data_IF_545831616569
#
_entry.id   IF_545831616569
#
_cell.length_a   1.000
_cell.length_b   1.000
_cell.length_c   1.000
_cell.angle_alpha   90.00
_cell.angle_beta   90.00
_cell.angle_gamma   90.00
#
_symmetry.space_group_name_H-M   'P 1'
#
loop_
_entity.id
_entity.type
_entity.pdbx_description
1 polymer ?
#
# COMPACT_ATOMS: atom_id res chain seq x y z
N UNK A 1 -6.66 -11.27 1.79
CA UNK A 1 -5.76 -11.07 2.85
C UNK A 1 -5.11 -9.98 3.39
N UNK A 2 -4.83 -9.48 4.87
CA UNK A 2 -4.67 -8.28 4.90
C UNK A 2 -3.09 -9.12 5.71
N UNK A 3 -1.89 -8.42 5.64
CA UNK A 3 -0.52 -9.16 6.50
C UNK A 3 -0.81 -7.92 8.07
N UNK A 4 -0.49 -6.96 7.53
CA UNK A 4 -0.31 -5.87 8.49
C UNK A 4 -0.72 -4.46 8.29
N UNK A 5 -0.77 -3.96 9.29
CA UNK A 5 -1.28 -2.63 9.19
C UNK A 5 0.04 -1.77 9.63
N UNK A 6 0.25 -0.81 9.31
CA UNK A 6 1.14 0.13 10.19
C UNK A 6 0.92 1.30 10.23
N UNK A 7 0.93 2.27 11.06
CA UNK A 7 0.70 3.96 11.44
C UNK A 7 2.18 4.41 11.25
N UNK A 8 1.54 5.78 10.48
CA UNK A 8 2.87 6.71 10.10
C UNK A 8 2.66 7.02 11.86
N UNK A 9 4.31 6.99 12.10
CA UNK A 9 4.89 7.82 13.34
C UNK A 9 4.50 9.40 13.33
N UNK A 10 4.93 9.83 12.32
CA UNK A 10 4.53 11.03 12.07
C UNK A 10 3.55 11.43 11.87
N UNK A 11 2.10 11.29 11.46
CA UNK A 11 0.90 11.65 11.83
C UNK A 11 -0.05 10.13 12.26
N UNK A 12 -0.42 9.92 13.29
CA UNK A 12 -1.14 9.09 13.44
C UNK A 12 -2.53 9.08 12.73
N UNK A 13 -2.94 9.65 12.06
CA UNK A 13 -4.35 9.39 11.04
C UNK A 13 -4.15 8.94 9.98
N UNK A 14 -2.08 8.66 9.49
CA UNK A 14 -1.99 7.95 8.04
C UNK A 14 -1.91 6.89 8.42
N UNK A 15 -2.58 5.72 7.80
CA UNK A 15 -1.87 4.04 8.03
C UNK A 15 -1.93 3.55 6.70
N UNK A 16 -1.40 2.65 7.09
CA UNK A 16 -0.31 1.58 5.70
C UNK A 16 -0.85 0.21 5.76
N UNK A 17 -1.87 -0.30 4.87
CA UNK A 17 -2.25 -1.81 4.66
C UNK A 17 -1.47 -2.35 4.20
N UNK A 18 -1.35 -3.96 3.92
CA UNK A 18 -0.78 -4.59 2.40
C UNK A 18 -1.09 -5.99 2.99
N UNK A 19 -1.18 -6.41 1.71
CA UNK A 19 -1.73 -8.51 2.10
C UNK A 19 -1.01 -9.29 0.56
N UNK A 20 -2.06 -10.65 0.64
CA UNK A 20 -1.64 -11.07 -0.54
C UNK A 20 -1.94 -10.52 -1.70
N UNK A 21 -2.83 -9.97 -1.95
CA UNK A 21 -3.28 -9.22 -3.04
C UNK A 21 -1.98 -8.57 -3.76
N UNK A 22 -1.77 -8.21 -5.26
CA UNK A 22 -1.19 -7.09 -5.76
C UNK A 22 -1.25 -5.50 -5.48
N UNK A 23 -1.18 -4.97 -3.85
CA UNK A 23 -1.81 -3.95 -3.84
C UNK A 23 -1.62 -3.98 -2.67
N UNK A 24 -1.01 -2.01 -1.89
CA UNK A 24 -0.79 -1.80 -1.00
C UNK A 24 -1.96 -0.61 -0.84
N UNK A 25 -2.33 -0.45 0.27
CA UNK A 25 -3.39 0.62 0.78
C UNK A 25 -2.58 1.74 1.50
N UNK A 26 -3.36 2.88 1.32
CA UNK A 26 -3.32 3.86 2.46
C UNK A 26 -4.48 4.95 2.32
N UNK A 27 -4.39 5.05 4.17
CA UNK A 27 -5.56 5.77 4.91
C UNK A 27 -4.66 7.38 5.11
N UNK A 28 -5.58 8.15 5.02
CA UNK A 28 -5.63 9.38 5.68
C UNK A 28 -6.56 10.02 6.68
N UNK A 29 -7.40 9.52 7.20
CA UNK A 29 -7.99 9.54 7.92
C UNK A 29 -8.25 8.58 9.10
N UNK A 30 -7.89 7.95 9.73
CA UNK A 30 -7.32 6.88 10.73
C UNK A 30 -8.35 5.15 10.10
N UNK A 31 -8.23 4.84 9.09
CA UNK A 31 -9.12 4.05 8.51
C UNK A 31 -10.43 3.80 8.35
N UNK A 32 -10.61 5.05 8.00
CA UNK A 32 -12.39 5.46 7.95
C UNK A 32 -12.33 4.80 6.30
N UNK A 33 -11.09 5.55 5.27
CA UNK A 33 -11.42 5.58 3.89
C UNK A 33 -10.19 5.03 3.33
N UNK A 34 -9.85 4.52 2.70
CA UNK A 34 -8.30 3.32 1.55
C UNK A 34 -8.87 3.78 0.24
N UNK A 35 -7.41 4.15 0.25
CA UNK A 35 -6.91 4.32 -1.73
C UNK A 35 -5.91 3.44 -1.79
N UNK A 36 -5.82 2.99 -3.12
CA UNK A 36 -4.86 2.10 -3.49
C UNK A 36 -3.11 2.88 -3.49
N UNK A 37 -2.45 2.07 -3.24
CA UNK A 37 -0.71 2.86 -3.21
C UNK A 37 -0.57 1.81 -4.89
N UNK A 38 -0.80 3.04 -6.01
CA UNK A 38 -0.86 3.03 -7.20
C UNK A 38 1.08 2.68 -7.62
N UNK A 39 1.31 2.30 -8.48
CA UNK A 39 3.04 1.57 -8.63
C UNK A 39 3.14 0.20 -7.75
N UNK A 40 2.49 -0.11 -7.12
CA UNK A 40 3.18 -0.98 -6.11
C UNK A 40 2.09 -2.27 -6.93
N UNK A 41 2.99 -3.20 -7.68
CA UNK A 41 2.03 -4.34 -8.20
C UNK A 41 2.58 -5.85 -8.44
N UNK A 42 3.58 -5.60 -7.22
CA UNK A 42 4.00 -7.21 -6.72
C UNK A 42 3.12 -8.10 -5.24
N UNK A 43 2.99 -9.26 -6.19
CA UNK A 43 2.13 -9.85 -4.78
C UNK A 43 2.96 -9.80 -3.64
N UNK A 44 2.22 -10.64 -2.67
CA UNK A 44 2.48 -10.89 -1.40
C UNK A 44 3.37 -9.80 -0.31
N UNK A 45 3.10 -8.64 -0.22
CA UNK A 45 3.16 -7.93 0.88
C UNK A 45 3.27 -7.78 2.00
N UNK A 46 4.51 -7.88 2.65
CA UNK A 46 4.30 -8.36 3.99
C UNK A 46 4.25 -7.15 4.70
N UNK A 47 4.73 -6.20 5.20
CA UNK A 47 4.72 -4.96 5.56
C UNK A 47 5.32 -3.60 4.67
N UNK A 48 4.37 -2.54 5.44
CA UNK A 48 4.58 -0.78 4.50
C UNK A 48 5.59 -0.25 5.88
N UNK A 49 6.76 0.25 5.80
CA UNK A 49 7.37 1.20 6.52
C UNK A 49 7.87 2.32 5.86
N UNK A 50 7.03 3.28 6.87
CA UNK A 50 7.53 5.09 5.98
C UNK A 50 8.82 5.27 6.23
N UNK A 51 9.58 6.16 5.22
CA UNK A 51 10.49 6.29 5.03
C UNK A 51 10.81 7.64 5.86
N UNK A 52 11.08 7.44 6.56
CA UNK A 52 11.69 8.35 8.33
C UNK A 52 12.50 9.67 7.68
N UNK A 53 13.70 9.37 6.71
CA UNK A 53 14.31 10.53 5.77
C UNK A 53 13.73 11.52 4.89
N UNK A 54 12.14 10.74 3.59
CA UNK A 54 11.76 11.52 3.09
C UNK A 54 10.14 10.84 3.37
N UNK A 55 9.54 11.85 3.71
CA UNK A 55 7.76 11.70 3.94
C UNK A 55 7.05 11.33 2.98
N UNK A 56 7.43 11.09 1.67
CA UNK A 56 6.72 11.53 0.26
C UNK A 56 6.97 9.94 0.00
N UNK A 57 7.56 9.39 0.77
CA UNK A 57 8.21 7.77 0.17
C UNK A 57 7.64 6.79 1.06
N UNK A 58 7.97 5.60 0.92
CA UNK A 58 7.40 4.57 1.70
C UNK A 58 8.40 3.31 1.30
N UNK A 59 8.81 2.33 2.09
CA UNK A 59 8.96 0.73 1.83
C UNK A 59 8.04 -0.52 2.09
N UNK A 60 8.21 -1.23 0.63
CA UNK A 60 7.19 -2.47 0.71
C UNK A 60 7.84 -3.61 1.00
N UNK A 61 7.87 -4.56 1.98
CA UNK A 61 8.53 -5.55 2.52
C UNK A 61 7.87 -6.58 1.70
N UNK A 62 8.43 -8.09 0.57
CA UNK A 62 7.46 -8.52 -0.24
C UNK A 62 8.09 -9.62 0.35
N UNK A 63 7.08 -11.13 0.20
CA UNK A 63 7.87 -12.63 0.35
C UNK A 63 8.48 -12.82 -1.13
N UNK A 64 9.79 -13.07 -0.79
CA UNK A 64 10.72 -13.59 -2.70
C UNK A 64 10.54 -12.39 -3.46
N UNK A 65 10.08 -11.59 -3.45
CA UNK A 65 10.30 -9.85 -4.25
C UNK A 65 10.93 -9.04 -3.88
N UNK A 66 11.71 -8.94 -3.25
CA UNK A 66 12.65 -7.88 -2.38
C UNK A 66 11.80 -6.93 -1.85
N UNK A 67 11.94 -5.49 -1.42
CA UNK A 67 11.80 -4.07 -1.04
C UNK A 67 11.50 -3.34 -2.50
N UNK A 68 10.00 -3.23 -2.18
CA UNK A 68 10.03 -2.15 -3.22
C UNK A 68 10.21 -0.96 -2.24
N UNK A 69 10.31 0.27 -3.07
CA UNK A 69 10.46 1.74 -2.63
C UNK A 69 9.61 3.22 -3.28
N UNK A 70 8.82 3.03 -3.00
CA UNK A 70 8.18 4.14 -3.96
C UNK A 70 7.27 5.12 -2.97
N UNK A 71 6.24 5.94 -3.64
CA UNK A 71 5.58 7.33 -3.24
C UNK A 71 4.49 6.58 -2.22
N UNK A 72 4.34 7.49 -0.90
CA UNK A 72 3.43 6.84 0.00
C UNK A 72 1.87 7.04 -0.60
N UNK A 73 1.68 7.95 -1.75
CA UNK A 73 0.17 8.10 -1.84
C UNK A 73 0.06 7.47 -3.37
N UNK A 74 1.05 6.77 -4.02
CA UNK A 74 1.26 6.02 -5.16
C UNK A 74 1.34 6.83 -6.33
N UNK A 75 1.76 6.79 -7.21
CA UNK A 75 2.28 7.21 -8.52
C UNK A 75 0.79 7.24 -9.63
N UNK A 76 0.69 8.53 -9.69
CA UNK A 76 -1.34 8.35 -10.67
C UNK A 76 -0.65 8.02 -12.08
N UNK A 77 0.48 7.83 -12.62
CA UNK A 77 0.54 7.83 -13.72
C UNK A 77 1.01 6.06 -13.93
N UNK A 78 1.38 5.38 -12.78
CA UNK A 78 1.71 3.84 -12.65
C UNK A 78 0.56 3.22 -13.05
N UNK A 79 1.07 2.18 -14.62
CA UNK A 79 0.20 1.35 -15.30
C UNK A 79 -0.02 -0.05 -14.13
N UNK A 80 -1.60 -0.48 -13.71
CA UNK A 80 -2.16 -1.24 -13.34
C UNK A 80 -1.98 -2.97 -13.85
N UNK A 81 -0.98 -3.52 -13.73
CA UNK A 81 -0.93 -4.44 -15.21
C UNK A 81 -1.33 -6.09 -14.10
N UNK A 82 -1.05 -6.06 -12.89
CA UNK A 82 -1.47 -7.28 -11.80
C UNK A 82 -2.54 -6.63 -11.00
N UNK A 83 -3.51 -6.23 -11.38
CA UNK A 83 -4.68 -5.92 -10.15
C UNK A 83 -5.58 -6.59 -10.12
N UNK A 84 -6.22 -7.06 -9.05
CA UNK A 84 -7.29 -7.91 -8.64
C UNK A 84 -8.57 -7.23 -8.96
N UNK A 85 -9.13 -7.53 -9.96
CA UNK A 85 -10.42 -7.63 -10.27
C UNK A 85 -11.45 -6.76 -9.39
N UNK A 86 -11.85 -5.66 -9.14
CA UNK A 86 -12.87 -4.94 -8.43
C UNK A 86 -13.87 -6.22 -8.55
N UNK A 87 -14.84 -6.81 -7.34
CA UNK A 87 -15.56 -7.96 -7.58
C UNK A 87 -16.94 -6.79 -7.60
N UNK A 88 -17.97 -6.42 -8.27
CA UNK A 88 -18.78 -5.91 -8.94
C UNK A 88 -19.63 -6.75 -8.51
N UNK A 89 -20.19 -6.92 -7.10
CA UNK A 89 -21.55 -7.53 -6.68
C UNK A 89 -22.54 -6.85 -7.45
N UNK A 90 -23.51 -7.82 -8.62
CA UNK A 90 -24.52 -7.35 -9.12
C UNK A 90 -25.73 -7.47 -8.02
N UNK A 91 -26.55 -6.21 -7.69
CA UNK A 91 -27.91 -6.25 -6.55
C UNK A 91 -28.46 -7.71 -7.21
#
# INVERSE_FOLDING_TARGET
HVYDITIDPRDSRVLYACGFESSAWRSSDRGETWSRIRGFNFKWGHRVIPDLRNPDFIFVTTYGGSVWHGPAAGDPQAVEDIVTPALTYGR
#
